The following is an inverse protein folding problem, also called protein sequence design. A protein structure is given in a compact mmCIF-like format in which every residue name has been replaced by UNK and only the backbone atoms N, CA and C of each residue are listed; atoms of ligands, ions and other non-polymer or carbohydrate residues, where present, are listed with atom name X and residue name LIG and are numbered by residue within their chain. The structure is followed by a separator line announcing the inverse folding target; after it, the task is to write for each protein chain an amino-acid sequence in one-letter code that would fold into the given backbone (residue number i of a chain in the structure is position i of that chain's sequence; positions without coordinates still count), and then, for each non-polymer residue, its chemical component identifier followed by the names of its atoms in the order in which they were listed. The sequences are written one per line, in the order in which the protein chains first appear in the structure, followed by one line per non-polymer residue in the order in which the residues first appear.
data_IF_784075415455
#
_entry.id   IF_784075415455
#
_cell.length_a   1.000
_cell.length_b   1.000
_cell.length_c   1.000
_cell.angle_alpha   90.00
_cell.angle_beta   90.00
_cell.angle_gamma   90.00
#
_symmetry.space_group_name_H-M   'P 1'
#
loop_
_entity.id
_entity.type
_entity.pdbx_description
1 polymer ?
#
# COMPACT_ATOMS: atom_id res chain seq x y z
N UNK A 1 -32.45 -18.01 3.02
CA UNK A 1 -31.03 -18.45 3.83
C UNK A 1 -31.15 -19.68 4.16
N UNK A 2 -29.88 -20.31 2.95
CA UNK A 2 -29.53 -21.50 3.39
C UNK A 2 -28.73 -21.91 4.71
N UNK A 3 -28.09 -20.63 4.77
CA UNK A 3 -27.11 -21.08 6.44
C UNK A 3 -25.63 -21.02 5.53
N UNK A 4 -25.42 -21.00 4.31
CA UNK A 4 -24.20 -20.84 3.38
C UNK A 4 -23.99 -19.38 3.79
N UNK A 5 -22.61 -18.79 3.60
CA UNK A 5 -22.00 -17.49 3.36
C UNK A 5 -22.00 -17.44 2.11
N UNK A 6 -22.59 -16.37 1.53
CA UNK A 6 -22.91 -15.89 0.11
C UNK A 6 -21.79 -14.54 -0.01
N UNK A 7 -21.92 -13.69 1.15
CA UNK A 7 -20.79 -12.78 1.03
C UNK A 7 -20.33 -12.48 2.58
N UNK A 8 -18.83 -12.30 2.38
CA UNK A 8 -17.75 -11.76 3.51
C UNK A 8 -17.51 -9.90 3.56
N UNK A 9 -17.00 -9.80 5.07
CA UNK A 9 -17.47 -8.55 4.79
C UNK A 9 -16.23 -7.97 4.75
N UNK A 10 -14.85 -8.46 4.54
CA UNK A 10 -13.73 -8.29 3.50
C UNK A 10 -12.50 -8.96 2.85
N UNK A 11 -12.24 -8.81 1.97
CA UNK A 11 -10.95 -9.57 1.55
C UNK A 11 -9.72 -8.92 1.12
N UNK A 12 -8.76 -8.86 1.56
CA UNK A 12 -7.43 -8.03 1.85
C UNK A 12 -6.30 -8.87 0.86
N UNK A 13 -4.78 -8.72 0.51
CA UNK A 13 -3.77 -8.32 0.79
C UNK A 13 -3.31 -8.17 1.90
N UNK A 14 -2.96 -9.18 3.13
CA UNK A 14 -2.57 -8.91 4.12
C UNK A 14 -1.63 -7.79 4.34
N UNK A 15 -0.56 -7.65 3.37
CA UNK A 15 0.35 -7.04 2.85
C UNK A 15 0.05 -5.14 2.66
N UNK A 16 -1.18 -5.04 2.16
CA UNK A 16 -1.62 -4.01 1.83
C UNK A 16 -2.06 -3.62 3.18
N UNK A 17 -3.49 -4.42 3.81
CA UNK A 17 -3.63 -3.55 5.11
C UNK A 17 -3.18 -3.42 6.44
N UNK A 18 -1.81 -4.30 6.42
CA UNK A 18 -1.14 -3.99 7.57
C UNK A 18 -0.24 -2.15 7.14
N UNK A 19 -0.05 -2.34 6.13
CA UNK A 19 0.73 -0.69 5.45
C UNK A 19 -0.23 -0.04 5.77
N UNK A 20 -1.60 0.03 5.35
CA UNK A 20 -2.17 1.24 5.30
C UNK A 20 -2.47 1.30 6.78
N UNK A 21 -2.80 0.37 7.56
CA UNK A 21 -3.28 0.76 9.12
C UNK A 21 -2.36 1.34 9.89
N UNK A 22 -1.03 0.77 9.48
CA UNK A 22 0.15 1.32 10.17
C UNK A 22 0.10 2.89 9.69
N UNK A 23 0.48 3.32 8.30
CA UNK A 23 0.40 4.57 8.15
C UNK A 23 -0.90 5.43 8.26
N UNK A 24 -1.85 5.06 8.54
CA UNK A 24 -3.25 5.56 8.86
C UNK A 24 -2.72 6.24 10.23
N UNK A 25 -2.05 5.52 11.00
CA UNK A 25 -2.67 5.23 12.58
C UNK A 25 -1.17 6.53 12.94
N UNK A 26 -0.34 6.60 12.37
CA UNK A 26 0.49 7.57 12.01
C UNK A 26 2.01 6.75 12.64
N UNK A 27 2.44 5.56 12.50
CA UNK A 27 3.36 4.62 12.59
C UNK A 27 4.12 4.48 11.40
N UNK A 28 5.27 3.42 11.40
CA UNK A 28 6.10 3.28 10.71
C UNK A 28 6.61 2.33 10.79
N UNK A 29 7.09 1.98 9.86
CA UNK A 29 7.83 0.38 10.07
C UNK A 29 9.63 0.84 10.38
N UNK A 30 10.27 1.57 9.62
CA UNK A 30 11.20 2.35 9.33
C UNK A 30 11.02 4.22 8.85
N UNK A 31 11.74 4.26 10.07
CA UNK A 31 11.65 6.00 10.11
C UNK A 31 12.99 6.71 9.83
N UNK A 32 12.79 7.37 9.58
CA UNK A 32 13.61 8.91 9.27
C UNK A 32 14.29 9.98 9.98
N UNK A 33 15.07 10.40 10.41
CA UNK A 33 15.08 11.09 12.02
C UNK A 33 15.51 12.68 10.92
N UNK A 34 16.16 13.76 11.68
CA UNK A 34 15.94 15.49 11.00
C UNK A 34 17.38 15.12 10.74
N UNK A 35 18.20 14.25 10.75
CA UNK A 35 19.99 14.31 10.24
C UNK A 35 19.75 13.12 9.11
N UNK A 36 18.79 12.99 9.16
CA UNK A 36 19.06 11.66 7.39
C UNK A 36 18.72 9.88 8.01
N UNK A 37 18.82 10.19 9.48
CA UNK A 37 19.77 8.74 9.76
C UNK A 37 18.12 8.20 9.77
N UNK A 38 18.45 6.58 9.27
CA UNK A 38 16.74 5.60 9.37
C UNK A 38 16.86 4.93 10.52
N UNK A 39 15.81 4.73 10.69
CA UNK A 39 15.85 3.95 12.48
C UNK A 39 14.60 2.84 12.26
N UNK A 40 14.59 1.57 13.29
CA UNK A 40 13.60 0.89 13.18
C UNK A 40 12.35 1.45 13.94
N UNK A 41 11.40 1.37 13.45
CA UNK A 41 10.34 2.29 14.26
C UNK A 41 9.23 1.25 14.95
N UNK A 42 9.26 -0.32 14.27
CA UNK A 42 8.09 -0.92 14.14
C UNK A 42 7.62 -1.55 15.66
N UNK A 43 8.54 -0.57 16.87
CA UNK A 43 7.91 -1.20 18.41
C UNK A 43 7.43 0.20 19.02
N UNK A 44 7.41 0.62 17.93
CA UNK A 44 6.58 2.33 18.43
C UNK A 44 5.19 1.67 18.56
N UNK A 45 4.41 2.48 19.43
CA UNK A 45 3.04 2.45 19.97
C UNK A 45 2.18 2.60 19.10
N UNK A 46 2.57 3.20 18.27
CA UNK A 46 1.89 3.74 16.94
C UNK A 46 1.63 2.26 16.02
N UNK A 47 2.50 1.73 15.74
CA UNK A 47 2.87 0.95 14.53
C UNK A 47 2.20 -0.33 15.32
N UNK A 48 2.45 -0.60 16.75
CA UNK A 48 1.71 -1.71 17.48
C UNK A 48 0.30 -2.05 17.53
N UNK A 49 -0.05 -0.89 17.97
CA UNK A 49 -1.26 -0.78 17.54
C UNK A 49 -2.11 -0.51 16.44
N UNK A 50 -1.38 -0.09 15.00
CA UNK A 50 -2.38 -0.34 14.16
C UNK A 50 -2.42 -2.26 13.61
N UNK A 51 -1.18 -2.72 14.00
CA UNK A 51 -0.73 -4.19 13.44
C UNK A 51 -1.07 -4.68 14.31
N UNK A 52 -1.99 -4.92 15.87
CA UNK A 52 -2.74 -5.46 16.13
C UNK A 52 -4.23 -5.42 15.95
N UNK A 53 -4.57 -4.23 15.56
CA UNK A 53 -5.91 -4.18 15.32
C UNK A 53 -6.10 -4.70 13.99
N UNK A 54 -5.01 -4.60 12.37
CA UNK A 54 -5.03 -5.09 11.73
C UNK A 54 -5.09 -6.87 11.48
N UNK A 55 -4.13 -7.03 12.88
CA UNK A 55 -4.69 -8.59 13.13
C UNK A 55 -6.59 -9.43 13.35
N UNK A 56 -6.72 -8.14 14.25
CA UNK A 56 -7.84 -8.30 15.13
C UNK A 56 -9.03 -8.64 13.78
N UNK A 57 -8.69 -7.68 12.38
CA UNK A 57 -9.79 -7.53 11.37
C UNK A 57 -9.67 -8.52 10.56
N UNK A 58 -8.86 -8.95 10.49
CA UNK A 58 -8.08 -10.32 9.11
C UNK A 58 -8.95 -11.87 9.99
N UNK A 59 -8.52 -11.47 11.53
CA UNK A 59 -9.27 -12.32 11.81
C UNK A 59 -10.71 -13.33 12.22
N UNK A 60 -11.63 -11.55 12.48
CA UNK A 60 -12.55 -11.66 12.63
C UNK A 60 -13.41 -11.48 11.19
N UNK A 61 -13.11 -10.97 10.06
CA UNK A 61 -13.77 -10.44 9.31
C UNK A 61 -13.53 -10.99 7.82
N UNK A 62 -12.04 -11.21 7.79
CA UNK A 62 -11.44 -11.78 6.48
C UNK A 62 -11.94 -13.05 5.97
N UNK A 63 -12.42 -12.96 4.34
CA UNK A 63 -12.86 -14.28 3.50
C UNK A 63 -12.19 -15.60 4.17
N UNK A 64 -13.32 -17.02 3.78
CA UNK A 64 -12.25 -18.09 3.84
C UNK A 64 -12.47 -17.92 2.22
N UNK A 65 -10.68 -18.29 2.26
CA UNK A 65 -10.32 -18.02 0.60
C UNK A 65 -10.41 -19.67 0.35
N UNK A 66 -10.97 -20.22 -0.99
CA UNK A 66 -10.75 -21.82 -1.50
C UNK A 66 -8.90 -22.09 -1.06
N UNK A 67 -9.40 -23.61 -0.94
CA UNK A 67 -8.07 -24.56 -0.63
C UNK A 67 -7.15 -24.05 -1.38
N UNK A 68 -7.66 -24.31 -3.00
CA UNK A 68 -7.04 -24.23 -4.46
C UNK A 68 -6.79 -22.43 -5.01
N UNK A 69 -6.98 -21.36 -4.13
CA UNK A 69 -7.29 -19.97 -4.08
C UNK A 69 -5.79 -19.69 -4.72
N UNK A 70 -5.83 -18.92 -6.27
CA UNK A 70 -4.80 -18.24 -6.48
C UNK A 70 -4.49 -17.42 -5.69
N UNK A 71 -3.19 -16.81 -5.80
CA UNK A 71 -2.35 -16.08 -4.75
C UNK A 71 -2.87 -14.26 -5.30
N UNK A 72 -3.96 -14.29 -5.93
CA UNK A 72 -4.19 -12.67 -6.34
C UNK A 72 -5.89 -13.06 -6.36
N UNK A 73 -6.80 -14.17 -5.46
CA UNK A 73 -8.43 -13.84 -5.34
C UNK A 73 -8.96 -13.10 -4.89
N UNK A 74 -8.13 -12.43 -4.07
CA UNK A 74 -8.59 -10.90 -3.11
C UNK A 74 -9.54 -10.15 -4.52
N UNK A 75 -8.71 -9.98 -5.82
CA UNK A 75 -9.26 -9.33 -6.80
C UNK A 75 -10.70 -9.72 -7.48
N UNK A 76 -10.24 -11.05 -7.50
CA UNK A 76 -11.47 -12.05 -8.00
C UNK A 76 -12.78 -12.37 -7.08
N UNK A 77 -12.62 -12.34 -6.08
CA UNK A 77 -13.53 -12.44 -4.61
C UNK A 77 -14.20 -10.65 -4.91
N UNK A 78 -12.85 -10.15 -4.87
CA UNK A 78 -13.74 -8.23 -4.82
C UNK A 78 -14.79 -8.51 -6.15
N UNK A 79 -14.47 -8.94 -7.10
CA UNK A 79 -15.31 -8.02 -8.72
C UNK A 79 -16.39 -9.11 -8.45
N UNK A 80 -16.49 -10.09 -7.86
CA UNK A 80 -17.63 -11.44 -8.01
C UNK A 80 -18.85 -11.27 -6.99
N UNK A 81 -18.07 -9.86 -6.03
CA UNK A 81 -19.11 -9.11 -4.97
C UNK A 81 -19.03 -10.04 -3.93
N UNK A 82 -18.44 -11.15 -3.22
CA UNK A 82 -17.97 -12.33 -2.33
C UNK A 82 -17.53 -11.90 -0.92
N UNK A 83 -16.75 -10.52 -1.50
CA UNK A 83 -16.76 -9.39 -0.37
C UNK A 83 -17.39 -7.65 -0.50
N UNK A 84 -17.69 -7.55 1.12
CA UNK A 84 -18.34 -5.99 0.56
C UNK A 84 -17.18 -4.81 0.67
N UNK A 85 -16.19 -4.86 1.23
CA UNK A 85 -14.44 -4.17 1.32
C UNK A 85 -13.58 -4.76 0.78
N UNK A 86 -12.77 -4.24 0.51
CA UNK A 86 -10.96 -4.79 -0.30
C UNK A 86 -10.43 -3.43 0.21
N UNK A 87 -9.05 -3.76 1.25
CA UNK A 87 -7.62 -2.60 0.85
C UNK A 87 -7.26 -2.92 -0.19
N UNK A 88 -7.17 -1.89 -1.38
CA UNK A 88 -6.36 -2.01 -2.29
C UNK A 88 -5.56 -0.26 -2.75
N UNK A 89 -4.91 -0.73 -4.38
CA UNK A 89 -4.10 0.51 -4.49
C UNK A 89 -5.65 1.39 -5.39
N UNK A 90 -5.27 2.10 -5.35
CA UNK A 90 -5.92 3.05 -6.81
C UNK A 90 -6.33 2.71 -7.97
N UNK A 91 -4.75 2.02 -8.64
CA UNK A 91 -5.21 1.61 -9.85
C UNK A 91 -5.74 0.41 -10.46
N UNK A 92 -6.41 -0.24 -8.88
CA UNK A 92 -6.78 -1.48 -9.60
C UNK A 92 -8.58 -1.43 -9.39
N UNK A 93 -8.98 0.00 -9.29
CA UNK A 93 -9.95 0.48 -10.08
C UNK A 93 -10.15 0.30 -11.43
N UNK A 94 -9.23 0.40 -11.62
CA UNK A 94 -9.49 0.64 -13.46
C UNK A 94 -9.44 -0.75 -14.05
N UNK A 95 -9.13 -2.27 -13.58
CA UNK A 95 -9.33 -3.84 -13.59
C UNK A 95 -10.91 -4.24 -12.80
N UNK A 96 -11.46 -3.67 -12.21
CA UNK A 96 -12.76 -3.31 -11.78
C UNK A 96 -13.58 -2.79 -12.89
N UNK A 97 -13.62 -1.55 -13.38
CA UNK A 97 -14.31 -0.71 -13.64
C UNK A 97 -14.36 -1.09 -15.28
N UNK A 98 -13.64 -1.82 -16.00
CA UNK A 98 -13.19 -2.21 -17.73
C UNK A 98 -14.64 -3.18 -18.05
N UNK A 99 -14.44 -3.40 -19.00
CA UNK A 99 -15.62 -4.06 -20.13
C UNK A 99 -15.89 -5.54 -19.47
N UNK A 100 -15.13 -6.21 -18.71
CA UNK A 100 -15.22 -7.78 -18.52
C UNK A 100 -14.93 -7.48 -16.50
N UNK A 101 -14.98 -6.47 -16.00
CA UNK A 101 -15.09 -5.29 -14.72
C UNK A 101 -16.23 -5.99 -13.75
N UNK A 102 -16.59 -5.51 -12.75
CA UNK A 102 -17.55 -5.56 -11.68
C UNK A 102 -18.72 -5.49 -12.60
N UNK A 103 -19.98 -6.60 -12.05
CA UNK A 103 -21.51 -6.40 -13.17
C UNK A 103 -21.77 -4.69 -11.51
N UNK A 104 -21.37 -4.73 -10.34
CA UNK A 104 -21.64 -3.93 -9.49
C UNK A 104 -21.14 -2.71 -9.73
N UNK A 105 -21.45 -1.89 -9.13
CA UNK A 105 -21.04 -0.45 -8.99
C UNK A 105 -20.07 0.16 -7.62
N UNK A 106 -18.87 0.25 -7.58
CA UNK A 106 -18.02 0.10 -6.31
C UNK A 106 -17.68 1.92 -6.20
N UNK A 107 -17.50 2.40 -4.85
CA UNK A 107 -17.12 3.25 -4.27
C UNK A 107 -15.58 3.23 -3.95
N UNK A 108 -14.80 4.32 -4.19
CA UNK A 108 -13.00 4.96 -3.38
C UNK A 108 -13.16 5.56 -1.88
N UNK A 109 -12.67 5.49 -1.36
CA UNK A 109 -12.29 6.34 0.24
C UNK A 109 -11.46 5.99 1.19
N UNK A 110 -10.44 6.62 1.40
CA UNK A 110 -9.11 6.75 1.99
C UNK A 110 -9.48 5.59 2.94
N UNK A 111 -8.14 5.30 3.31
CA UNK A 111 -8.51 3.84 4.36
C UNK A 111 -8.85 4.64 5.97
N UNK A 112 -9.62 4.78 6.72
CA UNK A 112 -9.72 5.24 8.33
C UNK A 112 -8.46 5.56 8.79
N UNK A 113 -8.97 6.97 9.08
CA UNK A 113 -8.10 7.00 10.23
C UNK A 113 -7.49 6.92 11.76
N UNK A 114 -6.69 6.24 11.67
CA UNK A 114 -6.27 5.70 13.22
C UNK A 114 -6.47 6.73 14.11
N UNK A 115 -6.46 5.58 15.35
CA UNK A 115 -7.09 7.23 16.79
C UNK A 115 -5.74 7.79 16.78
N UNK A 116 -4.65 7.87 16.28
CA UNK A 116 -4.05 9.14 16.56
C UNK A 116 -3.70 10.15 15.77
N UNK A 117 -4.49 9.90 14.97
CA UNK A 117 -3.93 10.64 13.54
C UNK A 117 -5.54 12.09 13.69
N UNK A 118 -5.74 12.91 13.09
CA UNK A 118 -6.87 14.00 13.69
C UNK A 118 -6.68 14.45 11.60
N UNK A 119 -5.97 13.97 10.48
CA UNK A 119 -5.90 14.31 9.24
C UNK A 119 -5.64 12.87 8.47
N UNK A 120 -6.24 12.28 7.24
CA UNK A 120 -5.87 11.37 6.56
C UNK A 120 -3.90 11.55 5.79
N UNK A 121 -3.31 10.25 6.42
CA UNK A 121 -2.04 10.07 5.73
C UNK A 121 -2.21 8.79 4.81
N UNK A 122 -1.69 9.03 3.57
CA UNK A 122 -1.58 7.42 2.61
C UNK A 122 0.17 7.08 2.28
N UNK A 123 0.11 5.56 2.29
CA UNK A 123 1.37 5.48 1.83
C UNK A 123 1.31 5.42 -0.06
N UNK A 124 2.57 6.20 -0.39
CA UNK A 124 2.81 5.85 -1.74
C UNK A 124 3.50 4.98 -1.98
N UNK A 125 2.78 4.13 -2.96
CA UNK A 125 3.71 2.60 -3.10
C UNK A 125 4.66 3.19 -4.27
N UNK A 126 5.88 3.55 -3.87
CA UNK A 126 6.84 4.13 -5.17
C UNK A 126 7.83 2.90 -6.22
N UNK A 127 7.39 3.78 -6.94
CA UNK A 127 7.55 2.73 -8.36
C UNK A 127 9.43 3.68 -8.74
N UNK A 128 10.31 3.34 -8.80
CA UNK A 128 11.61 4.48 -9.25
C UNK A 128 12.14 3.43 -9.74
N UNK A 129 12.55 4.79 -11.23
CA UNK A 129 13.06 4.71 -12.49
C UNK A 129 14.30 5.06 -12.14
N UNK A 130 15.15 3.65 -12.46
CA UNK A 130 16.75 4.20 -12.11
C UNK A 130 17.47 4.31 -13.61
N UNK A 131 18.25 4.36 -14.02
CA UNK A 131 19.39 4.34 -14.87
C UNK A 131 20.83 3.45 -14.37
N UNK A 132 21.37 2.11 -14.99
CA UNK A 132 21.98 1.32 -14.10
C UNK A 132 23.51 2.59 -15.01
N UNK A 133 24.28 2.41 -13.48
CA UNK A 133 25.25 2.45 -13.47
C UNK A 133 26.76 2.22 -14.34
N UNK A 134 26.38 1.37 -15.26
CA UNK A 134 27.35 0.71 -15.54
C UNK A 134 27.09 1.82 -17.16
N UNK A 135 26.34 2.24 -17.66
CA UNK A 135 26.32 3.18 -18.58
C UNK A 135 27.08 4.41 -18.79
N UNK A 136 27.80 4.29 -19.69
CA UNK A 136 28.25 5.58 -20.04
C UNK A 136 27.50 7.06 -19.58
N UNK A 137 28.05 8.36 -19.53
CA UNK A 137 27.19 9.54 -19.52
C UNK A 137 26.59 9.85 -20.55
N UNK A 138 26.92 9.53 -22.00
CA UNK A 138 26.21 9.93 -23.11
C UNK A 138 25.10 8.98 -23.16
N UNK A 139 24.98 7.65 -23.38
CA UNK A 139 23.73 6.77 -23.08
C UNK A 139 22.64 7.29 -21.21
N UNK A 140 23.52 7.50 -20.46
CA UNK A 140 22.47 7.74 -18.97
C UNK A 140 21.97 9.06 -19.74
N UNK A 141 22.60 10.08 -20.04
CA UNK A 141 22.01 11.37 -20.69
C UNK A 141 20.81 11.03 -21.47
N UNK A 142 20.93 10.57 -22.63
CA UNK A 142 19.95 10.47 -23.48
C UNK A 142 18.71 9.61 -23.00
N UNK A 143 18.78 8.65 -22.28
CA UNK A 143 17.94 7.68 -21.28
C UNK A 143 17.36 8.83 -20.55
N UNK A 144 17.87 9.33 -19.52
CA UNK A 144 16.92 10.94 -19.14
C UNK A 144 16.25 11.75 -19.62
N UNK A 145 16.54 12.26 -20.78
CA UNK A 145 16.37 12.84 -21.42
C UNK A 145 14.92 12.34 -22.12
N UNK A 146 15.07 11.06 -23.14
CA UNK A 146 13.96 10.10 -23.11
C UNK A 146 12.87 9.79 -22.23
N UNK A 147 13.45 10.13 -21.02
CA UNK A 147 12.43 9.46 -20.04
C UNK A 147 11.95 11.16 -19.41
N UNK A 148 12.08 12.05 -19.67
CA UNK A 148 11.87 13.34 -19.03
C UNK A 148 10.78 13.67 -20.29
N UNK A 149 10.90 13.63 -21.88
CA UNK A 149 10.21 13.79 -22.43
C UNK A 149 8.72 13.16 -22.63
N UNK A 150 8.83 12.07 -21.98
CA UNK A 150 7.97 10.74 -21.70
C UNK A 150 6.98 11.28 -20.83
N UNK A 151 7.53 11.69 -19.59
CA UNK A 151 6.86 12.31 -18.13
C UNK A 151 6.33 13.82 -18.32
N UNK A 152 6.53 14.56 -19.47
CA UNK A 152 6.35 16.15 -19.39
C UNK A 152 4.76 15.85 -20.21
N UNK A 153 4.05 16.83 -19.50
CA UNK A 153 2.35 16.81 -19.70
C UNK A 153 2.23 16.47 -21.22
N UNK A 154 1.39 15.91 -21.67
CA UNK A 154 0.74 15.86 -23.13
C UNK A 154 -0.34 17.13 -23.32
N UNK A 155 0.24 17.79 -24.65
CA UNK A 155 -0.16 18.60 -25.02
C UNK A 155 -1.72 18.99 -24.91
N UNK A 156 -2.45 19.96 -24.35
CA UNK A 156 -3.91 20.37 -23.93
C UNK A 156 -4.10 19.92 -22.43
N UNK A 157 -2.84 18.91 -22.07
CA UNK A 157 -3.34 18.71 -20.81
C UNK A 157 -1.93 19.03 -19.51
N UNK A 158 -1.60 19.86 -19.64
CA UNK A 158 -0.62 21.01 -19.03
C UNK A 158 -1.22 21.56 -17.73
N UNK A 159 -2.84 21.35 -17.37
CA UNK A 159 -3.48 21.29 -15.72
C UNK A 159 -3.08 20.62 -15.00
N UNK A 160 -2.86 21.61 -13.70
CA UNK A 160 -2.47 21.06 -12.51
C UNK A 160 -3.47 19.66 -12.52
N UNK A 161 -4.65 19.57 -12.51
CA UNK A 161 -5.94 18.41 -12.45
C UNK A 161 -5.77 17.96 -13.47
N UNK A 162 -4.76 17.90 -14.42
CA UNK A 162 -5.24 16.82 -15.89
C UNK A 162 -5.11 15.67 -15.89
N UNK A 163 -4.40 14.99 -14.71
CA UNK A 163 -4.07 13.72 -14.11
C UNK A 163 -5.81 13.18 -13.24
N UNK A 164 -6.49 13.95 -13.50
CA UNK A 164 -8.10 13.08 -12.81
C UNK A 164 -8.59 12.76 -14.05
N UNK A 165 -8.51 13.34 -15.21
CA UNK A 165 -9.46 12.95 -16.22
C UNK A 165 -8.75 11.37 -16.75
N UNK A 166 -7.94 10.59 -15.89
CA UNK A 166 -7.32 9.20 -15.95
C UNK A 166 -8.35 8.36 -14.97
N UNK A 167 -8.00 8.99 -13.48
CA UNK A 167 -8.81 8.74 -12.51
C UNK A 167 -10.37 7.59 -13.03
N UNK A 168 -11.05 9.30 -13.55
CA UNK A 168 -12.42 9.37 -13.35
C UNK A 168 -12.72 8.17 -15.08
N UNK A 169 -12.05 7.48 -15.70
CA UNK A 169 -12.35 6.35 -16.13
C UNK A 169 -12.29 5.49 -15.80
N UNK A 170 -11.72 5.13 -14.29
CA UNK A 170 -11.62 3.75 -13.55
C UNK A 170 -12.47 4.12 -12.36
N UNK A 171 -13.25 5.29 -11.99
CA UNK A 171 -14.21 5.10 -10.63
C UNK A 171 -15.59 5.69 -11.15
N UNK A 172 -16.73 4.75 -10.51
CA UNK A 172 -18.22 4.89 -10.91
C UNK A 172 -18.91 6.14 -10.72
N UNK A 173 -17.83 6.95 -10.04
CA UNK A 173 -18.36 8.03 -9.38
C UNK A 173 -17.26 9.44 -9.24
N UNK A 174 -17.78 10.34 -9.33
CA UNK A 174 -17.01 11.51 -8.81
C UNK A 174 -16.38 11.89 -7.93
N UNK A 175 -16.50 11.48 -6.70
CA UNK A 175 -16.44 11.62 -5.21
C UNK A 175 -14.91 10.72 -5.28
N UNK A 176 -14.96 9.95 -5.83
CA UNK A 176 -13.91 8.80 -5.40
C UNK A 176 -12.52 9.50 -6.27
N UNK A 177 -12.77 10.19 -7.00
CA UNK A 177 -11.32 11.01 -7.54
C UNK A 177 -11.70 12.73 -7.00
N UNK A 178 -12.80 13.33 -6.89
CA UNK A 178 -12.39 14.50 -6.46
C UNK A 178 -12.30 14.76 -4.77
N UNK A 179 -12.62 13.76 -3.90
CA UNK A 179 -12.30 13.68 -2.74
C UNK A 179 -11.71 12.72 -2.01
N UNK A 180 -11.59 11.66 -2.47
CA UNK A 180 -10.34 10.63 -2.54
C UNK A 180 -9.01 10.30 -2.99
N UNK A 181 -8.59 10.67 -4.27
CA UNK A 181 -7.37 10.68 -4.37
C UNK A 181 -7.04 11.86 -4.40
N UNK A 182 -7.53 12.86 -4.66
CA UNK A 182 -7.20 13.85 -4.19
C UNK A 182 -6.29 14.54 -2.76
N UNK A 183 -7.42 13.65 -2.08
CA UNK A 183 -6.80 13.72 -0.40
C UNK A 183 -5.36 12.53 -0.55
N UNK A 184 -5.30 11.66 -1.18
CA UNK A 184 -4.18 10.86 -1.29
C UNK A 184 -3.35 11.32 -2.15
N UNK A 185 -3.44 12.17 -3.04
CA UNK A 185 -1.86 12.87 -3.21
C UNK A 185 -1.30 13.63 -2.88
N UNK A 186 -2.15 14.56 -2.13
CA UNK A 186 -1.65 15.84 -1.02
C UNK A 186 -1.30 15.04 0.34
N UNK A 187 -1.62 13.89 0.62
CA UNK A 187 -1.11 12.96 1.76
C UNK A 187 -0.12 11.99 1.40
N UNK A 188 0.04 11.85 0.91
CA UNK A 188 0.92 10.44 0.47
C UNK A 188 2.59 10.68 1.53
N UNK A 189 2.94 9.63 2.03
CA UNK A 189 3.88 9.22 2.31
C UNK A 189 5.11 8.05 1.79
N UNK A 190 5.91 8.31 2.22
CA UNK A 190 7.04 7.56 1.81
C UNK A 190 7.59 6.09 2.51
N UNK A 191 7.00 5.22 1.80
CA UNK A 191 7.92 4.04 2.44
C UNK A 191 9.08 3.76 3.20
N UNK A 192 9.96 4.01 3.94
CA UNK A 192 11.25 3.88 3.86
C UNK A 192 12.29 2.60 4.16
N UNK A 193 11.00 1.92 4.64
CA UNK A 193 11.85 0.30 4.49
C UNK A 193 12.43 0.06 3.45
N UNK A 194 11.30 0.63 2.55
CA UNK A 194 11.85 0.18 0.79
C UNK A 194 13.44 0.55 -0.01
N UNK A 195 13.96 1.49 1.21
CA UNK A 195 15.11 2.24 1.04
C UNK A 195 16.22 1.51 1.70
N UNK A 196 16.06 0.67 2.65
CA UNK A 196 16.96 -0.65 3.30
C UNK A 196 17.21 -1.90 2.66
N UNK A 197 18.26 -1.86 2.04
CA UNK A 197 18.72 -3.23 1.56
C UNK A 197 18.96 -4.16 2.45
N UNK A 198 18.35 -5.28 1.93
CA UNK A 198 18.02 -6.51 3.05
C UNK A 198 16.32 -6.67 3.63
N UNK A 199 15.81 -5.73 3.64
CA UNK A 199 14.60 -5.43 4.56
C UNK A 199 13.35 -6.25 3.32
N UNK A 200 12.74 -7.51 3.37
CA UNK A 200 11.60 -7.96 2.77
C UNK A 200 10.09 -7.85 3.75
N UNK A 201 9.45 -6.97 3.44
CA UNK A 201 8.12 -6.76 4.64
C UNK A 201 7.51 -7.93 4.66
N UNK A 202 7.17 -8.93 3.36
CA UNK A 202 6.27 -10.14 3.57
C UNK A 202 6.97 -11.54 4.16
N UNK A 203 8.17 -11.54 3.84
CA UNK A 203 8.59 -12.68 5.07
C UNK A 203 9.71 -12.31 6.47
N UNK A 204 9.80 -11.32 6.48
CA UNK A 204 9.93 -10.67 7.51
C UNK A 204 9.33 -10.17 8.53
N UNK A 205 7.94 -9.69 8.30
CA UNK A 205 6.52 -9.19 8.82
C UNK A 205 6.07 -9.98 8.65
N UNK A 206 4.79 -9.66 7.35
CA UNK A 206 3.54 -9.43 7.36
C UNK A 206 3.16 -11.07 7.72
N UNK A 207 3.54 -12.11 6.98
CA UNK A 207 3.63 -13.42 6.86
C UNK A 207 4.13 -14.45 7.98
N UNK A 208 4.72 -13.41 8.87
CA UNK A 208 4.81 -14.01 10.45
C UNK A 208 3.75 -13.66 11.35
N UNK A 209 2.95 -12.80 10.97
CA UNK A 209 1.93 -12.31 12.09
C UNK A 209 0.59 -13.19 11.64
N UNK A 210 0.46 -13.96 13.52
CA UNK A 210 -0.75 -14.55 13.56
C UNK A 210 -1.47 -14.13 14.81
N UNK A 211 -2.25 -15.14 15.16
CA UNK A 211 -2.72 -15.37 16.49
C UNK A 211 -1.53 -15.83 17.59
N UNK A 212 -1.02 -16.77 17.26
CA UNK A 212 0.14 -17.57 17.44
C UNK A 212 1.56 -16.67 17.88
N UNK A 213 1.82 -15.61 16.75
CA UNK A 213 2.86 -15.05 16.92
C UNK A 213 2.70 -13.74 16.33
N UNK A 214 2.35 -12.68 17.64
CA UNK A 214 1.93 -11.22 17.52
C UNK A 214 2.55 -10.67 16.91
N UNK A 215 2.26 -9.33 16.75
CA UNK A 215 2.79 -8.58 16.29
C UNK A 215 4.05 -8.12 17.02
N UNK A 216 4.07 -8.09 18.02
CA UNK A 216 5.17 -7.92 19.42
C UNK A 216 6.50 -8.86 19.32
N UNK A 217 5.86 -10.05 19.00
CA UNK A 217 6.55 -11.15 19.15
C UNK A 217 7.86 -11.41 17.75
N UNK A 218 7.08 -11.18 16.56
CA UNK A 218 7.41 -11.06 15.35
C UNK A 218 8.44 -9.74 15.36
N UNK A 219 8.01 -8.56 15.95
CA UNK A 219 8.90 -7.66 15.70
C UNK A 219 10.23 -8.07 16.98
N UNK A 220 10.05 -8.19 17.40
CA UNK A 220 11.30 -9.19 18.53
C UNK A 220 12.27 -10.11 17.75
N UNK A 221 11.70 -11.11 17.18
CA UNK A 221 12.61 -11.71 16.55
C UNK A 221 13.08 -11.60 15.03
N UNK A 222 12.68 -10.03 14.57
CA UNK A 222 14.12 -9.63 13.44
C UNK A 222 14.25 -8.42 13.78
N UNK A 223 14.19 -8.15 14.80
CA UNK A 223 14.91 -6.37 16.12
C UNK A 223 16.39 -6.78 15.46
N UNK A 224 17.20 -7.39 15.26
CA UNK A 224 18.81 -7.42 15.17
C UNK A 224 18.75 -7.69 14.04
N UNK A 225 18.52 -8.21 12.98
CA UNK A 225 18.50 -8.60 10.93
C UNK A 225 18.50 -6.84 10.87
N UNK A 226 17.28 -6.57 11.01
CA UNK A 226 16.61 -5.16 10.94
C UNK A 226 17.52 -4.14 11.34
N UNK A 227 18.06 -4.25 12.82
CA UNK A 227 18.88 -3.31 13.32
C UNK A 227 20.50 -3.35 11.97
N UNK A 228 20.82 -4.46 11.75
CA UNK A 228 22.16 -4.78 10.77
C UNK A 228 21.98 -4.34 9.47
N UNK A 229 20.83 -4.08 8.85
CA UNK A 229 20.50 -3.68 7.45
C UNK A 229 20.30 -2.31 7.60
N UNK A 230 19.66 -1.32 9.04
CA UNK A 230 19.89 -0.64 9.18
C UNK A 230 21.10 0.44 9.43
N UNK A 231 22.06 -0.49 10.11
CA UNK A 231 22.74 0.18 10.53
C UNK A 231 24.18 0.23 8.82
N UNK A 232 23.67 -0.76 8.56
CA UNK A 232 24.34 -0.88 7.12
C UNK A 232 23.89 0.45 6.04
N UNK A 233 22.66 0.44 5.85
CA UNK A 233 22.10 1.59 5.12
C UNK A 233 22.74 3.52 5.83
N UNK A 234 22.60 3.45 7.00
CA UNK A 234 23.09 4.29 7.50
C UNK A 234 24.80 4.53 7.42
N UNK A 235 25.62 3.90 6.97
CA UNK A 235 26.52 3.86 7.07
C UNK A 235 27.75 3.26 8.25
N UNK A 236 27.15 2.68 9.07
CA UNK A 236 27.71 2.03 10.50
C UNK A 236 28.13 0.96 10.24
#
# INVERSE_FOLDING_TARGET
NDGVIDQYAMTNFTSTLYSAAVISNGGQFVGKDENGMYYNDLESDATMEALNWALDMLDKYEMVYPEDAAWDYTYTAFANGEAVFTCEEAYRAGDWSGEDGMEDEFGFVCFPMGPRMDHYVNYAKDNVFVIPSCYDEDKAWKLAFAYNLYTDPVPGYEDYEAWKVDYMKSFCDTESVDETIATMVDSGVPLFEKAINGIDMGPDLYWGISKDNTPAQQAEAIRNTWKAYIDTANGL
#
